data_IF_110374405214
#
_entry.id   IF_110374405214
#
_cell.length_a   1.000
_cell.length_b   1.000
_cell.length_c   1.000
_cell.angle_alpha   90.00
_cell.angle_beta   90.00
_cell.angle_gamma   90.00
#
_symmetry.space_group_name_H-M   'P 1'
#
loop_
_entity.id
_entity.type
_entity.pdbx_description
1 polymer ?
#
# COMPACT_ATOMS: atom_id res chain seq x y z
N UNK A 1 9.83 -12.06 68.00
CA UNK A 1 10.52 -13.14 66.44
C UNK A 1 9.11 -14.09 66.78
N UNK A 2 7.87 -13.53 66.66
CA UNK A 2 6.78 -14.41 66.38
C UNK A 2 5.67 -14.47 65.18
N UNK A 3 6.16 -14.39 64.11
CA UNK A 3 4.96 -14.23 63.16
C UNK A 3 3.86 -14.90 63.63
N UNK A 4 2.47 -14.89 64.14
CA UNK A 4 1.38 -15.54 64.60
C UNK A 4 0.68 -15.58 63.02
N UNK A 5 0.00 -17.15 63.02
CA UNK A 5 -0.87 -16.54 61.67
C UNK A 5 -2.33 -16.69 61.94
N UNK A 6 -3.01 -15.74 61.79
CA UNK A 6 -4.47 -15.70 62.43
C UNK A 6 -5.43 -16.13 61.34
N UNK A 7 -5.62 -16.96 61.25
CA UNK A 7 -7.12 -17.92 60.87
C UNK A 7 -6.70 -18.10 59.11
N UNK A 8 -7.29 -19.49 58.60
CA UNK A 8 -7.54 -19.37 57.55
C UNK A 8 -9.32 -19.26 57.10
N UNK A 9 -9.47 -18.47 56.43
CA UNK A 9 -10.88 -18.55 56.02
C UNK A 9 -10.72 -18.37 54.50
N UNK A 10 -11.32 -19.45 53.87
CA UNK A 10 -11.27 -19.50 52.59
C UNK A 10 -10.50 -18.92 51.07
N UNK A 11 -9.63 -17.45 50.89
CA UNK A 11 -9.19 -17.40 49.66
C UNK A 11 -8.20 -16.39 50.60
N UNK A 12 -7.90 -16.03 51.50
CA UNK A 12 -6.84 -14.63 51.92
C UNK A 12 -6.20 -15.04 53.01
N UNK A 13 -4.71 -14.87 53.23
CA UNK A 13 -3.82 -14.84 54.05
C UNK A 13 -3.75 -13.38 54.88
N UNK A 14 -3.87 -13.08 56.41
CA UNK A 14 -3.45 -12.10 57.07
C UNK A 14 -2.04 -12.52 57.51
N UNK A 15 -1.44 -11.73 57.37
CA UNK A 15 0.31 -11.69 58.26
C UNK A 15 0.43 -10.58 59.22
N UNK A 16 0.62 -10.59 60.42
CA UNK A 16 1.13 -9.66 61.14
C UNK A 16 2.46 -9.63 61.56
N UNK A 17 3.09 -8.79 61.15
CA UNK A 17 4.36 -8.67 60.69
C UNK A 17 4.80 -7.56 61.97
N UNK A 18 5.52 -8.03 62.83
CA UNK A 18 6.43 -6.77 64.45
C UNK A 18 7.10 -5.86 63.94
N UNK A 19 6.94 -4.82 64.11
CA UNK A 19 7.28 -3.29 63.66
C UNK A 19 8.80 -3.04 63.38
N UNK A 20 10.13 -4.16 63.71
CA UNK A 20 10.81 -4.19 63.51
C UNK A 20 11.66 -5.37 62.51
N UNK A 21 10.68 -6.00 62.01
CA UNK A 21 11.23 -7.15 61.00
C UNK A 21 12.18 -6.53 59.52
N UNK A 22 13.42 -7.00 59.52
CA UNK A 22 13.48 -6.61 58.29
C UNK A 22 13.10 -7.28 56.49
N UNK A 23 13.71 -6.55 55.66
CA UNK A 23 12.98 -6.96 54.52
C UNK A 23 13.73 -8.28 54.19
N UNK A 24 14.86 -8.65 54.40
CA UNK A 24 15.36 -10.18 54.10
C UNK A 24 14.89 -11.17 54.66
N UNK A 25 14.11 -11.32 56.25
CA UNK A 25 13.81 -11.72 57.37
C UNK A 25 12.33 -11.89 57.11
N UNK A 26 11.57 -11.39 56.43
CA UNK A 26 10.15 -11.33 55.61
C UNK A 26 10.22 -12.23 54.84
N UNK A 27 11.29 -11.81 53.51
CA UNK A 27 11.67 -13.11 52.45
C UNK A 27 11.51 -14.48 52.49
N UNK A 28 12.72 -14.76 53.95
CA UNK A 28 13.18 -15.95 54.15
C UNK A 28 11.40 -16.78 54.70
N UNK A 29 10.91 -15.97 55.48
CA UNK A 29 9.91 -16.51 56.18
C UNK A 29 8.62 -16.76 55.29
N UNK A 30 8.41 -16.13 54.01
CA UNK A 30 7.83 -16.31 52.82
C UNK A 30 7.66 -17.40 52.29
N UNK A 31 9.08 -16.95 51.81
CA UNK A 31 9.91 -18.65 51.01
C UNK A 31 9.56 -20.23 51.35
N UNK A 32 9.81 -20.07 52.69
CA UNK A 32 10.10 -20.87 53.35
C UNK A 32 8.04 -21.58 53.51
N UNK A 33 7.39 -20.85 53.30
CA UNK A 33 5.72 -21.04 53.59
C UNK A 33 5.29 -21.32 52.50
N UNK A 34 5.09 -20.07 51.56
CA UNK A 34 4.75 -20.05 49.90
C UNK A 34 5.56 -20.46 48.85
N UNK A 35 5.08 -21.89 48.12
CA UNK A 35 6.23 -22.25 47.67
C UNK A 35 7.12 -21.30 46.46
N UNK A 36 8.53 -21.35 46.42
CA UNK A 36 9.14 -20.63 45.92
C UNK A 36 9.40 -19.59 44.76
N UNK A 37 8.24 -18.61 44.75
CA UNK A 37 8.40 -17.49 44.09
C UNK A 37 8.10 -16.04 44.81
N UNK A 38 8.72 -15.83 46.17
CA UNK A 38 8.34 -14.21 46.38
C UNK A 38 10.17 -13.68 46.12
N UNK A 39 9.80 -12.06 45.98
CA UNK A 39 11.39 -11.82 46.19
C UNK A 39 11.21 -9.76 46.29
N UNK A 40 11.99 -9.94 47.18
CA UNK A 40 11.88 -8.34 48.00
C UNK A 40 12.98 -7.22 46.66
N UNK A 41 12.59 -6.10 46.70
CA UNK A 41 13.34 -4.95 46.31
C UNK A 41 12.56 -3.81 46.43
N UNK A 42 13.76 -3.01 47.53
CA UNK A 42 13.51 -1.48 48.59
C UNK A 42 12.30 -1.44 49.11
N UNK A 43 12.56 -2.39 49.89
CA UNK A 43 10.83 -2.46 51.27
C UNK A 43 10.15 -3.19 50.86
N UNK A 44 9.58 -3.43 49.63
CA UNK A 44 8.43 -4.06 48.76
C UNK A 44 8.49 -5.53 48.77
N UNK A 45 7.44 -6.36 49.13
CA UNK A 45 7.60 -8.05 49.00
C UNK A 45 6.45 -7.93 47.73
N UNK A 46 6.83 -8.47 46.81
CA UNK A 46 5.90 -9.30 45.42
C UNK A 46 6.04 -10.96 45.70
N UNK A 47 4.49 -11.03 45.86
CA UNK A 47 4.03 -12.89 45.77
C UNK A 47 3.09 -13.13 44.36
N UNK A 48 3.81 -13.79 43.96
CA UNK A 48 3.12 -13.82 42.71
C UNK A 48 2.26 -15.44 42.97
N UNK A 49 1.31 -15.80 43.07
CA UNK A 49 0.73 -17.66 42.88
C UNK A 49 -0.17 -17.76 41.37
N UNK A 50 0.45 -18.73 41.34
CA UNK A 50 0.17 -19.54 39.85
C UNK A 50 -1.80 -19.47 40.11
N UNK A 51 -2.95 -19.17 39.49
CA UNK A 51 -4.16 -18.85 39.57
C UNK A 51 -4.33 -17.84 40.15
N UNK A 52 -5.23 -17.09 39.61
CA UNK A 52 -5.23 -15.51 40.02
C UNK A 52 -6.26 -15.30 41.32
N UNK A 53 -5.51 -14.38 42.27
CA UNK A 53 -5.90 -13.37 42.82
C UNK A 53 -5.13 -12.21 43.45
N UNK A 54 -5.84 -11.16 43.42
CA UNK A 54 -4.62 -9.77 43.81
C UNK A 54 -5.15 -9.56 45.11
N UNK A 55 -3.60 -9.16 45.92
CA UNK A 55 -4.19 -8.31 47.48
C UNK A 55 -3.66 -6.98 47.50
N UNK A 56 -4.47 -5.95 47.66
CA UNK A 56 -4.72 -4.69 48.03
C UNK A 56 -3.41 -4.56 48.67
N UNK A 57 -2.75 -3.35 49.05
CA UNK A 57 -2.25 -2.66 50.35
C UNK A 57 -2.36 -0.92 50.26
N UNK A 58 -2.97 -0.23 50.58
CA UNK A 58 -2.45 1.36 50.33
C UNK A 58 -1.61 1.40 51.55
N UNK A 59 -0.37 2.41 51.15
CA UNK A 59 0.00 3.79 51.79
C UNK A 59 0.52 4.68 50.92
N UNK A 60 0.27 5.70 51.32
CA UNK A 60 0.87 7.01 50.66
C UNK A 60 2.46 7.63 51.58
N UNK A 61 3.22 7.72 51.03
CA UNK A 61 4.50 8.75 52.12
C UNK A 61 4.72 9.69 51.02
N UNK A 62 4.02 10.68 51.25
CA UNK A 62 4.37 12.55 51.03
C UNK A 62 6.23 12.57 51.29
N UNK A 63 7.12 12.92 50.84
CA UNK A 63 7.53 14.37 50.58
C UNK A 63 9.15 14.11 50.24
N UNK A 64 9.28 14.83 49.50
CA UNK A 64 11.50 15.85 48.79
C UNK A 64 11.46 15.24 47.83
N UNK A 65 11.31 15.31 46.77
CA UNK A 65 12.29 16.22 45.65
C UNK A 65 13.06 15.61 44.33
N UNK A 66 12.42 15.03 43.45
CA UNK A 66 13.35 14.29 42.57
C UNK A 66 12.10 14.08 41.49
N UNK A 67 12.29 14.34 39.94
CA UNK A 67 11.41 14.31 39.30
C UNK A 67 11.37 12.96 38.71
N UNK A 68 10.20 12.22 37.66
CA UNK A 68 9.83 11.15 37.19
C UNK A 68 9.20 10.18 38.33
N UNK A 69 8.09 9.86 38.23
CA UNK A 69 7.20 8.80 39.00
C UNK A 69 6.78 8.37 37.87
N UNK A 70 6.82 7.13 37.09
CA UNK A 70 6.05 5.82 36.80
C UNK A 70 5.14 5.31 38.08
N UNK A 71 3.77 5.59 38.54
CA UNK A 71 3.26 4.62 38.74
C UNK A 71 2.74 3.44 38.41
N UNK A 72 3.64 2.49 38.74
CA UNK A 72 2.78 1.15 38.30
C UNK A 72 1.82 0.87 39.38
N UNK A 73 0.28 0.91 38.88
CA UNK A 73 -0.60 0.46 39.39
C UNK A 73 -1.34 -0.54 39.09
N UNK A 74 -1.37 -1.65 39.35
CA UNK A 74 -1.37 -2.68 38.80
C UNK A 74 -2.85 -3.47 39.80
N UNK A 75 -4.05 -2.67 39.38
CA UNK A 75 -5.43 -3.05 40.10
C UNK A 75 -5.94 -3.75 38.48
N UNK A 76 -6.40 -5.13 38.29
CA UNK A 76 -7.29 -5.45 37.36
C UNK A 76 -6.62 -5.81 36.22
N UNK A 77 -5.69 -6.43 35.93
CA UNK A 77 -5.67 -6.74 34.24
C UNK A 77 -5.21 -5.53 33.08
N UNK A 78 -5.07 -4.46 33.16
CA UNK A 78 -4.55 -3.66 32.44
C UNK A 78 -3.34 -3.39 32.18
N UNK A 79 -2.57 -2.84 31.50
CA UNK A 79 -1.04 -2.10 31.05
C UNK A 79 -0.82 -1.15 30.38
N UNK A 80 -0.65 0.01 31.03
CA UNK A 80 -0.55 1.25 30.55
C UNK A 80 1.25 1.06 30.57
N UNK A 81 1.56 1.22 29.26
CA UNK A 81 3.19 1.17 28.95
C UNK A 81 3.51 2.84 28.29
N UNK A 82 4.18 3.65 29.62
CA UNK A 82 5.28 4.65 29.03
C UNK A 82 6.17 4.04 28.79
N UNK A 83 7.43 4.03 27.46
CA UNK A 83 8.52 4.06 27.72
C UNK A 83 9.41 2.59 27.54
N UNK A 84 9.71 2.57 26.57
CA UNK A 84 10.50 0.78 26.36
C UNK A 84 12.05 0.77 27.79
N UNK A 85 11.91 1.77 28.22
CA UNK A 85 13.16 1.48 29.41
C UNK A 85 13.28 1.08 31.18
N UNK A 86 11.45 0.84 31.52
CA UNK A 86 11.14 0.70 32.38
C UNK A 86 10.53 -0.43 32.96
N UNK A 87 9.81 -1.27 32.01
CA UNK A 87 9.13 -2.59 31.48
C UNK A 87 10.31 -4.26 31.89
N UNK A 88 10.84 -4.45 32.57
CA UNK A 88 11.28 -5.33 32.79
C UNK A 88 10.20 -6.61 33.36
N UNK A 89 9.96 -7.00 32.12
CA UNK A 89 8.81 -8.30 32.33
C UNK A 89 7.37 -8.14 32.23
N UNK A 90 6.91 -7.81 31.29
CA UNK A 90 5.71 -8.18 30.37
C UNK A 90 6.24 -9.57 29.61
N UNK A 91 6.06 -10.44 30.16
CA UNK A 91 6.46 -11.35 29.07
C UNK A 91 5.61 -11.81 27.76
N UNK A 92 5.59 -10.89 27.34
CA UNK A 92 4.85 -10.96 25.93
C UNK A 92 4.98 -12.35 24.92
N UNK A 93 5.33 -13.46 25.49
CA UNK A 93 5.28 -14.90 25.57
C UNK A 93 3.92 -15.17 25.94
N UNK A 94 3.65 -14.76 27.26
CA UNK A 94 2.08 -15.28 27.98
C UNK A 94 1.11 -14.34 27.77
N UNK A 95 1.26 -13.42 27.53
CA UNK A 95 -0.04 -12.67 27.83
C UNK A 95 -0.92 -12.96 26.55
N UNK A 96 -2.11 -13.53 27.21
CA UNK A 96 -3.22 -13.80 26.29
C UNK A 96 -4.32 -12.48 25.72
N UNK A 97 -4.41 -12.23 26.98
CA UNK A 97 -6.17 -11.47 27.23
C UNK A 97 -5.61 -9.87 27.34
N UNK A 98 -6.08 -8.51 26.69
CA UNK A 98 -6.06 -7.18 27.84
C UNK A 98 -7.49 -7.01 27.64
N UNK A 99 -7.78 -5.86 29.00
CA UNK A 99 -8.88 -4.86 29.13
C UNK A 99 -8.33 -3.57 29.38
N UNK A 100 -8.50 -2.32 28.59
CA UNK A 100 -8.02 -1.47 28.60
C UNK A 100 -9.31 -0.51 29.35
N UNK A 101 -9.09 0.35 30.56
CA UNK A 101 -10.21 1.06 31.36
C UNK A 101 -10.75 2.60 30.61
N UNK A 102 -11.76 2.34 30.66
CA UNK A 102 -12.64 3.43 30.58
C UNK A 102 -12.51 5.61 30.18
N UNK A 103 -11.39 5.39 31.37
CA UNK A 103 -10.79 6.67 31.63
C UNK A 103 -9.63 6.63 30.54
N UNK A 104 -9.03 5.97 30.05
CA UNK A 104 -8.17 5.80 29.31
C UNK A 104 -8.34 6.38 27.83
N UNK A 105 -7.26 7.46 26.61
CA UNK A 105 -7.82 8.27 25.52
C UNK A 105 -6.50 7.34 24.85
N UNK A 106 -5.89 7.06 25.24
CA UNK A 106 -4.48 6.81 24.41
C UNK A 106 -4.02 5.24 24.72
N UNK A 107 -3.12 4.62 23.25
CA UNK A 107 -2.64 3.61 23.53
C UNK A 107 -1.76 3.75 23.31
N UNK A 108 -0.02 4.18 24.31
CA UNK A 108 1.33 4.72 23.59
C UNK A 108 1.76 3.37 22.58
N UNK A 109 2.63 4.18 21.83
CA UNK A 109 3.46 3.15 20.90
C UNK A 109 3.91 2.28 21.44
N UNK A 110 4.16 1.12 21.02
CA UNK A 110 5.06 -0.29 20.94
C UNK A 110 4.21 -0.80 22.67
N UNK A 111 2.97 -0.39 23.16
CA UNK A 111 2.53 -0.90 24.02
C UNK A 111 2.50 -2.69 24.26
N UNK A 112 2.08 -3.08 23.16
CA UNK A 112 1.83 -4.63 22.97
C UNK A 112 2.42 -4.90 21.96
N UNK A 113 4.06 -4.59 21.91
CA UNK A 113 4.83 -5.26 20.62
C UNK A 113 5.18 -6.57 20.98
N UNK A 114 5.31 -7.36 20.01
CA UNK A 114 5.66 -8.80 20.00
C UNK A 114 4.88 -9.56 21.25
N UNK A 115 3.54 -9.67 21.57
CA UNK A 115 2.76 -10.21 22.24
C UNK A 115 2.29 -10.83 21.35
N UNK A 116 2.66 -12.51 21.28
CA UNK A 116 2.57 -13.01 20.32
C UNK A 116 1.26 -14.18 20.45
N UNK A 117 1.16 -14.67 21.40
CA UNK A 117 -0.18 -14.89 22.02
C UNK A 117 -1.14 -14.11 22.67
N UNK A 118 -1.10 -13.33 22.44
CA UNK A 118 -2.40 -11.73 22.75
C UNK A 118 -3.39 -12.21 21.94
N UNK A 119 -4.46 -12.77 22.29
CA UNK A 119 -5.48 -13.51 21.48
C UNK A 119 -6.91 -12.36 21.13
N UNK A 120 -6.92 -11.52 22.57
CA UNK A 120 -7.95 -10.90 22.98
C UNK A 120 -7.58 -9.35 23.33
N UNK A 121 -8.08 -8.09 22.97
CA UNK A 121 -7.87 -6.88 23.59
C UNK A 121 -9.24 -6.29 23.24
N UNK A 122 -9.69 -5.77 24.41
CA UNK A 122 -11.01 -5.12 24.95
C UNK A 122 -10.33 -3.62 24.84
N UNK A 123 -10.93 -2.65 24.01
CA UNK A 123 -10.69 -1.41 24.06
C UNK A 123 -12.42 -0.23 24.29
N UNK A 124 -12.06 0.38 25.59
CA UNK A 124 -13.15 1.18 25.45
C UNK A 124 -13.47 2.43 24.66
N UNK A 125 -14.68 2.98 24.64
CA UNK A 125 -15.26 4.11 24.04
C UNK A 125 -14.63 5.39 24.30
N UNK A 126 -13.73 5.53 24.93
CA UNK A 126 -12.73 6.49 25.45
C UNK A 126 -11.43 6.40 24.56
N UNK A 127 -10.90 5.44 24.17
CA UNK A 127 -9.49 5.33 23.02
C UNK A 127 -10.45 6.60 22.19
N UNK A 128 -9.09 6.92 21.48
CA UNK A 128 -8.64 8.26 20.82
C UNK A 128 -7.39 8.09 19.85
N UNK A 129 -6.60 7.41 20.30
CA UNK A 129 -5.04 6.92 19.48
C UNK A 129 -4.83 5.93 19.43
N UNK A 130 -4.02 5.19 18.92
CA UNK A 130 -3.25 3.66 18.83
C UNK A 130 -1.67 4.14 18.58
N UNK A 131 -1.14 4.14 19.19
CA UNK A 131 0.43 4.37 18.98
C UNK A 131 1.12 3.73 17.75
N UNK A 132 2.00 4.17 17.31
CA UNK A 132 3.30 3.12 16.67
C UNK A 132 2.97 2.16 16.72
N UNK A 133 3.15 0.79 16.51
CA UNK A 133 3.66 -0.81 16.74
C UNK A 133 3.06 -1.17 17.94
N UNK A 134 1.74 -0.15 17.82
CA UNK A 134 1.19 -1.06 19.26
C UNK A 134 1.13 -2.24 19.43
N UNK A 135 0.07 -2.80 18.64
CA UNK A 135 0.02 -4.29 18.49
C UNK A 135 0.80 -5.35 17.37
N UNK A 136 2.34 -4.35 17.23
CA UNK A 136 2.92 -5.21 15.85
C UNK A 136 3.37 -6.82 16.30
N UNK A 137 3.41 -7.63 15.42
CA UNK A 137 3.76 -8.96 15.75
C UNK A 137 2.81 -9.55 16.74
N UNK A 138 1.90 -8.82 17.22
CA UNK A 138 0.68 -9.97 18.04
C UNK A 138 0.00 -10.87 17.25
N UNK A 139 0.82 -11.66 16.85
CA UNK A 139 0.67 -13.11 15.86
C UNK A 139 -1.02 -14.29 16.26
N UNK A 140 -1.26 -14.31 17.04
CA UNK A 140 -2.32 -14.92 17.86
C UNK A 140 -3.93 -13.38 17.61
N UNK A 141 -3.38 -12.52 17.81
CA UNK A 141 -4.74 -11.63 17.75
C UNK A 141 -5.73 -12.12 16.17
N UNK A 142 -6.79 -12.89 16.93
CA UNK A 142 -7.98 -13.09 15.74
C UNK A 142 -8.40 -12.18 15.43
N UNK A 143 -8.80 -11.28 15.88
CA UNK A 143 -10.28 -10.03 16.23
C UNK A 143 -10.05 -8.81 16.42
N UNK A 144 -9.69 -7.58 16.11
CA UNK A 144 -9.81 -6.84 17.13
C UNK A 144 -10.97 -5.34 16.92
N UNK A 145 -11.89 -5.14 18.21
CA UNK A 145 -12.90 -3.42 17.34
C UNK A 145 -12.32 -2.73 17.29
N UNK A 146 -12.14 -1.89 16.87
CA UNK A 146 -11.54 -0.17 16.86
C UNK A 146 -12.68 0.61 17.16
N UNK A 147 -12.95 1.03 18.73
CA UNK A 147 -13.56 2.03 18.71
C UNK A 147 -13.87 2.82 17.87
N UNK A 148 -15.39 3.61 17.30
CA UNK A 148 -15.81 4.96 16.88
C UNK A 148 -15.11 6.03 17.08
N UNK A 149 -14.71 5.97 18.70
CA UNK A 149 -13.77 7.40 19.12
C UNK A 149 -12.58 7.02 18.21
N UNK A 150 -11.80 6.15 17.62
CA UNK A 150 -10.59 6.50 17.35
C UNK A 150 -10.38 7.16 16.40
N UNK A 151 -9.23 8.41 16.20
CA UNK A 151 -9.12 9.16 15.12
C UNK A 151 -7.78 8.94 14.80
N UNK A 152 -6.71 8.73 15.31
CA UNK A 152 -5.48 8.26 15.04
C UNK A 152 -4.94 6.98 15.41
N UNK A 153 -4.71 5.58 13.96
CA UNK A 153 -3.85 4.62 14.37
C UNK A 153 -2.69 4.79 13.87
N UNK A 154 -1.29 4.77 14.59
CA UNK A 154 0.29 4.62 14.27
C UNK A 154 0.54 3.72 13.34
N UNK A 155 1.39 4.20 12.18
CA UNK A 155 2.71 3.47 11.40
C UNK A 155 2.29 2.10 11.92
N UNK A 156 2.46 0.68 11.14
CA UNK A 156 2.55 -0.75 11.69
C UNK A 156 2.18 -0.77 13.10
N UNK A 157 0.57 -0.44 13.53
CA UNK A 157 -0.02 -0.90 14.30
C UNK A 157 -0.67 -2.26 14.64
N UNK A 158 -0.83 -2.64 13.89
CA UNK A 158 -1.35 -4.36 13.48
C UNK A 158 -0.45 -5.14 12.77
N UNK A 159 1.09 -4.43 12.34
CA UNK A 159 1.92 -5.25 11.47
C UNK A 159 1.90 -6.44 11.93
N UNK A 160 2.37 -7.74 11.23
CA UNK A 160 2.56 -9.22 11.07
C UNK A 160 1.33 -9.66 12.36
N UNK A 161 -0.01 -8.85 12.63
CA UNK A 161 -1.48 -9.44 13.49
C UNK A 161 -1.70 -10.55 12.63
N UNK A 162 -0.69 -11.33 12.22
CA UNK A 162 -0.69 -13.24 11.12
C UNK A 162 -2.34 -13.81 11.08
N UNK A 163 -2.75 -13.63 12.27
CA UNK A 163 -4.36 -14.22 12.47
C UNK A 163 -5.53 -13.33 12.69
N UNK A 164 -5.35 -12.14 12.34
CA UNK A 164 -6.16 -11.20 12.31
C UNK A 164 -6.92 -11.30 11.14
N UNK A 165 -8.77 -11.52 11.41
CA UNK A 165 -9.58 -12.16 10.13
C UNK A 165 -10.16 -11.20 9.42
N UNK A 166 -10.56 -9.76 10.72
CA UNK A 166 -11.06 -9.20 10.54
C UNK A 166 -10.99 -7.75 11.17
N UNK A 167 -11.00 -6.62 10.39
CA UNK A 167 -10.71 -5.60 10.88
C UNK A 167 -11.80 -4.82 10.28
N UNK A 168 -12.28 -3.85 11.26
CA UNK A 168 -13.59 -2.45 10.81
C UNK A 168 -12.54 -1.55 11.29
N UNK A 169 -12.20 -0.45 10.35
CA UNK A 169 -11.77 0.87 10.68
C UNK A 169 -13.04 1.64 10.53
N UNK A 170 -13.16 2.39 11.50
CA UNK A 170 -14.00 3.43 12.06
C UNK A 170 -14.06 4.83 10.73
N UNK A 171 -15.12 5.69 11.15
CA UNK A 171 -14.66 6.40 10.01
C UNK A 171 -14.45 7.61 10.60
N UNK A 172 -13.63 7.64 11.99
CA UNK A 172 -13.21 8.68 12.29
C UNK A 172 -11.78 9.13 12.09
N UNK A 173 -10.93 7.39 11.37
CA UNK A 173 -9.99 7.60 11.57
C UNK A 173 -9.88 8.29 9.91
N UNK A 174 -9.11 9.13 9.59
CA UNK A 174 -9.05 10.03 8.26
C UNK A 174 -8.15 9.43 7.32
N UNK A 175 -7.03 8.45 7.96
CA UNK A 175 -5.53 8.15 7.10
C UNK A 175 -5.50 6.41 8.13
N UNK A 176 -4.88 5.86 6.81
CA UNK A 176 -4.64 4.61 7.24
C UNK A 176 -3.07 4.80 7.07
N UNK A 177 -2.10 4.23 8.23
CA UNK A 177 -0.84 4.84 8.34
C UNK A 177 0.31 4.13 7.13
N UNK A 178 1.37 3.74 6.75
CA UNK A 178 2.63 3.12 6.54
C UNK A 178 2.31 1.74 7.17
N UNK A 179 2.18 0.91 6.39
CA UNK A 179 2.34 -0.68 7.15
C UNK A 179 1.46 -0.92 8.34
N UNK A 180 0.57 -0.05 8.55
CA UNK A 180 -0.35 -0.85 9.42
C UNK A 180 -0.65 -1.68 9.83
N UNK A 181 -1.36 -2.33 8.90
CA UNK A 181 -1.50 -3.82 8.45
C UNK A 181 -0.88 -4.42 7.97
N UNK A 182 0.35 -3.98 7.31
CA UNK A 182 1.38 -4.99 6.75
C UNK A 182 1.28 -6.58 7.56
N UNK A 183 1.06 -7.80 6.85
CA UNK A 183 1.53 -9.16 6.66
C UNK A 183 0.59 -9.51 8.26
N UNK A 184 -1.26 -8.73 8.12
CA UNK A 184 -1.93 -9.82 8.18
C UNK A 184 -2.66 -10.72 7.53
N UNK A 185 -1.95 -12.06 7.71
CA UNK A 185 -1.55 -12.75 6.42
C UNK A 185 -3.15 -13.68 6.25
N UNK A 186 -4.31 -13.75 7.58
CA UNK A 186 -5.84 -14.16 7.64
C UNK A 186 -6.43 -13.14 6.89
N UNK A 187 -6.26 -11.76 7.07
CA UNK A 187 -7.05 -10.93 7.19
C UNK A 187 -8.38 -11.02 5.64
N UNK A 188 -9.19 -11.73 6.42
CA UNK A 188 -10.27 -11.84 4.38
C UNK A 188 -11.11 -10.51 4.28
N UNK A 189 -11.53 -9.82 5.40
CA UNK A 189 -12.23 -8.58 5.04
C UNK A 189 -11.76 -7.04 5.64
N UNK A 190 -11.85 -6.48 4.87
CA UNK A 190 -11.68 -4.94 5.43
C UNK A 190 -12.78 -3.91 4.71
N UNK A 191 -13.08 -3.38 5.72
CA UNK A 191 -14.42 -1.99 5.45
C UNK A 191 -12.94 -0.76 5.89
N UNK A 192 -12.73 0.14 4.64
CA UNK A 192 -11.92 0.98 4.66
C UNK A 192 -13.33 2.29 4.56
N UNK A 193 -12.90 3.08 5.63
CA UNK A 193 -13.88 4.25 5.79
C UNK A 193 -12.47 5.64 5.81
N UNK A 194 -11.25 5.34 5.70
CA UNK A 194 -10.29 6.25 5.78
C UNK A 194 -10.28 7.40 4.10
N UNK A 195 -10.02 8.41 4.61
CA UNK A 195 -9.64 9.17 3.02
C UNK A 195 -8.45 8.68 2.65
N UNK A 196 -7.40 8.14 2.81
CA UNK A 196 -6.05 7.90 2.48
C UNK A 196 -5.46 6.48 2.81
N UNK A 197 -4.74 5.77 2.49
CA UNK A 197 -4.07 4.57 2.23
C UNK A 197 -2.27 4.88 1.74
N UNK A 198 -2.03 4.85 3.26
CA UNK A 198 -0.74 4.52 3.26
C UNK A 198 0.49 3.50 2.21
N UNK A 199 1.42 4.16 2.58
CA UNK A 199 2.56 2.85 1.42
C UNK A 199 2.55 1.38 2.12
N UNK A 200 2.60 0.36 1.84
CA UNK A 200 2.49 -1.33 2.28
C UNK A 200 1.22 -1.16 2.92
N UNK A 201 0.24 -0.43 3.42
CA UNK A 201 -0.56 -0.78 4.81
C UNK A 201 -1.34 -2.23 4.43
N UNK A 202 -1.43 -2.35 3.52
CA UNK A 202 -2.33 -3.96 3.45
C UNK A 202 -0.95 -5.04 2.75
N UNK A 203 -0.01 -4.69 2.30
CA UNK A 203 0.65 -5.31 1.96
C UNK A 203 1.01 -7.08 2.64
N UNK A 204 0.92 -7.80 2.37
CA UNK A 204 1.02 -9.33 2.26
C UNK A 204 -0.58 -9.64 3.30
N UNK A 205 -1.91 -8.69 2.86
CA UNK A 205 -2.78 -9.88 3.62
C UNK A 205 -3.40 -10.79 2.50
N UNK A 206 -2.77 -11.93 2.61
CA UNK A 206 -2.65 -13.04 1.56
C UNK A 206 -4.19 -13.16 1.60
N UNK A 207 -5.56 -13.48 2.53
CA UNK A 207 -6.23 -14.05 2.20
C UNK A 207 -7.80 -13.14 2.21
N UNK A 208 -7.32 -11.70 1.60
CA UNK A 208 -8.41 -10.26 1.44
C UNK A 208 -8.86 -10.87 0.27
N UNK A 209 -9.96 -11.04 0.37
CA UNK A 209 -11.00 -11.09 -1.00
C UNK A 209 -11.30 -10.05 -1.60
N UNK A 210 -11.69 -9.14 -1.26
CA UNK A 210 -12.09 -8.17 -1.87
C UNK A 210 -11.65 -6.90 -1.00
N UNK A 211 -11.83 -5.86 -1.39
CA UNK A 211 -11.51 -4.40 -1.11
C UNK A 211 -12.22 -3.45 -1.40
N UNK A 212 -13.38 -2.67 -0.36
CA UNK A 212 -14.29 -1.74 -0.88
C UNK A 212 -13.40 -0.52 -0.56
N UNK A 213 -13.00 0.49 -1.68
CA UNK A 213 -12.07 1.61 -1.43
C UNK A 213 -13.30 2.76 -1.39
N UNK A 214 -13.31 3.43 -0.30
CA UNK A 214 -14.08 4.65 -0.16
C UNK A 214 -13.14 5.83 -0.74
N UNK A 215 -13.95 7.09 -1.23
CA UNK A 215 -13.70 8.17 -1.60
C UNK A 215 -12.07 8.46 -0.81
N UNK A 216 -11.12 8.32 -1.73
CA UNK A 216 -9.99 8.99 -1.45
C UNK A 216 -9.08 9.56 -3.13
N UNK A 217 -8.18 10.28 -2.90
CA UNK A 217 -7.35 10.60 -3.39
C UNK A 217 -6.26 9.92 -4.47
N UNK A 218 -5.84 8.91 -3.39
CA UNK A 218 -4.54 7.91 -4.01
C UNK A 218 -4.60 6.66 -3.53
N UNK A 219 -4.19 5.86 -3.68
CA UNK A 219 -3.51 4.70 -3.23
C UNK A 219 -1.79 4.56 -3.27
N UNK A 220 -1.85 4.25 -2.39
CA UNK A 220 -0.11 4.26 -2.02
C UNK A 220 0.60 3.42 -2.36
N UNK A 221 1.93 3.35 -2.40
CA UNK A 221 2.99 2.45 -2.85
C UNK A 221 3.23 1.57 -2.33
N UNK A 222 2.92 0.14 -2.77
CA UNK A 222 2.28 -1.33 -2.64
C UNK A 222 1.46 -1.85 -1.33
N UNK A 223 0.27 -0.48 -1.64
CA UNK A 223 -0.23 -1.13 -0.66
C UNK A 223 -1.52 -2.26 -0.56
N UNK A 224 -1.57 -2.58 -1.55
CA UNK A 224 -2.26 -4.04 -1.38
C UNK A 224 -1.31 -5.21 -2.08
N UNK A 225 -0.04 -5.55 -2.08
CA UNK A 225 1.11 -5.98 -2.88
C UNK A 225 0.81 -7.57 -2.06
N UNK A 226 0.99 -8.39 -2.83
CA UNK A 226 0.90 -9.67 -2.62
C UNK A 226 -0.48 -10.14 -1.72
N UNK A 227 -1.78 -8.88 -1.85
CA UNK A 227 -2.76 -9.07 -1.72
C UNK A 227 -3.51 -10.56 -2.88
N UNK A 228 -2.51 -12.16 -2.58
CA UNK A 228 -2.88 -13.29 -3.32
C UNK A 228 -4.47 -13.50 -3.34
N UNK A 229 -5.12 -13.43 -2.63
CA UNK A 229 -6.46 -13.91 -2.65
C UNK A 229 -7.63 -12.63 -3.20
N UNK A 230 -7.14 -11.70 -3.46
CA UNK A 230 -7.63 -10.39 -3.72
C UNK A 230 -8.54 -10.48 -5.45
N UNK A 231 -9.78 -11.09 -5.52
CA UNK A 231 -10.24 -11.05 -6.78
C UNK A 231 -11.13 -10.10 -7.30
N UNK A 232 -11.33 -9.07 -6.59
CA UNK A 232 -12.10 -8.16 -7.32
C UNK A 232 -11.71 -6.47 -6.79
N UNK A 233 -11.38 -5.65 -7.07
CA UNK A 233 -11.26 -4.07 -6.51
C UNK A 233 -11.90 -3.30 -7.46
N UNK A 234 -12.64 -2.34 -6.45
CA UNK A 234 -13.42 -1.27 -7.22
C UNK A 234 -12.92 0.02 -6.76
N UNK A 235 -12.11 0.70 -7.71
CA UNK A 235 -11.24 1.79 -7.88
C UNK A 235 -12.37 2.99 -7.33
N UNK A 236 -12.52 3.73 -6.81
CA UNK A 236 -13.78 5.01 -7.08
C UNK A 236 -13.44 6.21 -7.74
N UNK A 237 -13.67 6.54 -8.19
CA UNK A 237 -13.84 7.82 -9.43
C UNK A 237 -13.30 9.17 -8.54
N UNK A 238 -12.92 9.38 -7.35
CA UNK A 238 -12.08 10.14 -6.11
C UNK A 238 -10.71 9.76 -6.91
N UNK A 239 -9.80 8.52 -6.95
CA UNK A 239 -8.53 8.53 -7.09
C UNK A 239 -8.02 8.48 -8.51
N UNK A 240 -6.95 10.03 -8.18
CA UNK A 240 -6.23 9.96 -8.74
C UNK A 240 -5.09 9.86 -9.32
N UNK A 241 -4.43 9.03 -8.69
CA UNK A 241 -3.21 8.23 -9.06
C UNK A 241 -3.53 6.71 -8.47
N UNK A 242 -2.33 5.56 -9.04
CA UNK A 242 -2.06 4.41 -8.54
C UNK A 242 -1.12 4.63 -8.19
N UNK A 243 -0.27 4.30 -6.64
CA UNK A 243 0.75 3.65 -6.23
C UNK A 243 1.70 2.95 -7.24
N UNK A 244 3.04 3.18 -7.28
CA UNK A 244 4.31 1.81 -7.84
C UNK A 244 3.57 0.84 -6.77
N UNK A 245 3.41 -0.59 -7.28
CA UNK A 245 2.91 -2.23 -7.20
C UNK A 245 1.79 -1.71 -6.28
N UNK A 246 0.86 -1.23 -6.45
CA UNK A 246 -0.06 -0.97 -5.49
C UNK A 246 -1.17 -2.19 -5.45
N UNK A 247 -0.97 -3.09 -6.27
CA UNK A 247 -1.45 -4.28 -6.34
C UNK A 247 -0.61 -5.29 -7.38
N UNK A 248 0.81 -5.58 -6.55
CA UNK A 248 1.65 -6.16 -7.56
C UNK A 248 1.61 -7.97 -7.15
N UNK A 249 1.76 -8.22 -7.54
CA UNK A 249 1.21 -10.19 -7.27
C UNK A 249 -0.33 -10.67 -6.61
N UNK A 250 -1.02 -9.57 -7.02
CA UNK A 250 -2.82 -9.78 -6.84
C UNK A 250 -3.15 -11.04 -7.56
N UNK A 251 -2.52 -12.26 -7.20
CA UNK A 251 -2.14 -13.14 -8.35
C UNK A 251 -3.79 -13.71 -8.84
N UNK A 252 -4.57 -13.68 -7.96
CA UNK A 252 -6.61 -13.90 -8.44
C UNK A 252 -7.23 -12.75 -8.95
N UNK A 253 -6.57 -11.51 -9.30
CA UNK A 253 -7.39 -10.93 -9.21
C UNK A 253 -7.65 -10.87 -10.96
N UNK A 254 -9.08 -10.88 -10.76
CA UNK A 254 -9.62 -11.13 -12.53
C UNK A 254 -9.77 -10.03 -13.49
N UNK A 255 -9.96 -9.02 -12.64
CA UNK A 255 -10.52 -7.54 -13.49
C UNK A 255 -10.19 -6.54 -12.70
N UNK A 256 -10.08 -5.24 -13.27
CA UNK A 256 -9.84 -3.97 -12.68
C UNK A 256 -10.40 -2.96 -13.94
N UNK A 257 -11.35 -2.19 -13.55
CA UNK A 257 -11.49 -1.25 -14.03
C UNK A 257 -11.26 0.80 -13.25
N UNK A 258 -10.10 1.10 -14.20
CA UNK A 258 -9.41 2.05 -13.66
C UNK A 258 -10.29 3.43 -13.85
N UNK A 259 -10.98 4.06 -13.67
CA UNK A 259 -12.22 5.14 -13.66
C UNK A 259 -11.42 6.38 -14.07
N UNK A 260 -12.31 7.17 -14.95
CA UNK A 260 -11.64 8.28 -15.81
C UNK A 260 -11.42 9.30 -14.73
N UNK A 261 -11.07 9.48 -13.34
CA UNK A 261 -10.75 10.29 -12.39
C UNK A 261 -8.90 9.96 -12.10
N UNK A 262 -8.37 8.86 -12.91
CA UNK A 262 -7.21 8.39 -12.27
C UNK A 262 -6.42 8.93 -13.97
N UNK A 263 -5.35 9.63 -13.45
CA UNK A 263 -4.32 10.15 -14.07
C UNK A 263 -2.96 9.36 -14.23
N UNK A 264 -2.81 8.94 -13.31
CA UNK A 264 -1.49 7.82 -13.92
C UNK A 264 -1.33 7.10 -13.18
N UNK A 265 -0.87 5.21 -13.85
CA UNK A 265 -0.39 4.20 -13.06
C UNK A 265 1.17 4.13 -12.98
N UNK A 266 1.24 4.01 -11.69
CA UNK A 266 2.33 3.65 -11.22
C UNK A 266 3.07 2.92 -11.46
N UNK A 267 4.60 2.15 -11.49
CA UNK A 267 5.05 0.80 -11.69
C UNK A 267 4.83 0.07 -11.28
N UNK A 268 5.34 -1.19 -11.62
CA UNK A 268 4.33 -2.54 -11.07
C UNK A 268 3.10 -2.56 -10.89
N UNK A 269 2.45 -1.21 -10.95
CA UNK A 269 0.98 -1.20 -10.29
C UNK A 269 -0.05 -2.47 -9.67
N UNK A 270 -0.19 -3.34 -11.45
CA UNK A 270 -0.58 -4.35 -11.75
C UNK A 270 0.06 -5.68 -11.89
N UNK A 271 2.05 -5.75 -11.54
CA UNK A 271 2.89 -6.91 -12.19
C UNK A 271 2.40 -7.86 -11.03
N UNK A 272 2.59 -9.37 -12.11
CA UNK A 272 2.35 -10.31 -11.67
C UNK A 272 0.67 -10.26 -11.13
N UNK A 273 -0.54 -9.84 -11.82
CA UNK A 273 -1.99 -10.25 -11.89
C UNK A 273 -2.09 -11.19 -12.67
N UNK A 274 -1.52 -12.70 -12.01
CA UNK A 274 -1.67 -14.13 -13.16
C UNK A 274 -3.05 -13.72 -13.53
N UNK A 275 -4.08 -13.81 -12.96
CA UNK A 275 -5.59 -14.35 -13.32
C UNK A 275 -6.28 -13.06 -14.06
N UNK A 276 -5.35 -11.82 -13.99
CA UNK A 276 -6.19 -10.69 -15.14
C UNK A 276 -6.43 -10.64 -16.21
N UNK A 277 -8.16 -11.14 -16.50
CA UNK A 277 -8.19 -11.38 -17.31
C UNK A 277 -8.49 -10.10 -18.56
N UNK A 278 -8.41 -8.53 -18.03
CA UNK A 278 -9.08 -7.26 -18.90
C UNK A 278 -8.46 -6.49 -18.10
N UNK A 279 -8.40 -5.49 -18.38
CA UNK A 279 -7.77 -4.07 -17.66
C UNK A 279 -8.66 -2.82 -18.17
N UNK A 280 -9.48 -2.59 -18.04
CA UNK A 280 -10.32 -0.95 -18.22
C UNK A 280 -9.88 0.38 -17.99
N UNK A 281 -8.85 0.88 -18.94
CA UNK A 281 -8.13 1.91 -18.39
C UNK A 281 -8.63 3.17 -19.25
N UNK A 282 -9.08 3.86 -18.39
CA UNK A 282 -9.88 5.29 -18.43
C UNK A 282 -9.51 6.20 -19.28
N UNK A 283 -10.32 7.29 -19.62
CA UNK A 283 -9.78 8.20 -21.05
C UNK A 283 -9.00 9.12 -20.71
N UNK A 284 -8.67 9.57 -18.86
CA UNK A 284 -7.96 10.12 -18.60
C UNK A 284 -6.58 10.03 -17.83
N UNK A 285 -6.01 8.78 -18.34
CA UNK A 285 -4.49 8.44 -18.07
C UNK A 285 -3.43 8.63 -18.93
N UNK A 286 -2.49 9.17 -18.60
CA UNK A 286 -1.69 9.75 -19.32
C UNK A 286 -0.55 9.08 -19.31
N UNK A 287 -0.29 8.53 -18.56
CA UNK A 287 1.20 7.54 -18.47
C UNK A 287 0.66 6.17 -17.64
N UNK A 288 1.51 5.13 -18.36
CA UNK A 288 1.49 4.08 -17.95
C UNK A 288 2.74 3.52 -17.56
N UNK A 289 2.72 3.45 -16.08
CA UNK A 289 4.75 2.94 -15.48
C UNK A 289 5.22 2.22 -15.89
N UNK A 290 6.17 1.60 -15.47
CA UNK A 290 7.37 1.00 -16.11
C UNK A 290 7.00 -0.30 -15.39
N UNK A 291 6.50 -1.44 -16.14
CA UNK A 291 6.26 -3.16 -15.67
C UNK A 291 4.76 -3.00 -15.06
N UNK A 292 3.85 -1.87 -15.54
CA UNK A 292 2.27 -1.72 -14.43
C UNK A 292 1.86 -3.16 -15.00
N UNK A 293 2.20 -3.93 -16.15
CA UNK A 293 0.98 -5.11 -16.20
C UNK A 293 2.20 -6.15 -16.68
N UNK A 294 3.35 -5.70 -16.43
CA UNK A 294 4.21 -7.23 -16.19
C UNK A 294 3.75 -8.67 -15.61
N UNK A 295 3.56 -9.64 -16.47
CA UNK A 295 3.58 -10.80 -16.20
C UNK A 295 2.19 -10.91 -15.98
N UNK A 296 0.88 -10.22 -16.51
CA UNK A 296 -0.30 -10.54 -16.30
C UNK A 296 -0.44 -11.61 -17.54
N UNK A 297 -0.44 -13.06 -17.63
CA UNK A 297 0.01 -13.41 -18.10
C UNK A 297 -1.83 -14.17 -18.78
N UNK A 298 -2.86 -13.74 -18.22
CA UNK A 298 -4.21 -14.55 -18.51
C UNK A 298 -4.55 -13.34 -19.42
N UNK A 299 -3.72 -11.95 -19.59
CA UNK A 299 -4.81 -10.63 -19.83
C UNK A 299 -4.89 -10.84 -21.20
N UNK A 300 -6.10 -10.87 -21.86
CA UNK A 300 -6.28 -11.18 -23.24
C UNK A 300 -6.71 -10.29 -24.10
N UNK A 301 -7.02 -8.48 -23.85
CA UNK A 301 -7.71 -7.80 -23.96
C UNK A 301 -6.97 -6.06 -22.82
N UNK A 302 -6.49 -5.20 -23.92
CA UNK A 302 -6.62 -3.81 -23.11
C UNK A 302 -7.04 -2.77 -23.79
N UNK A 303 -7.74 -1.86 -23.23
CA UNK A 303 -7.73 -0.76 -24.29
C UNK A 303 -7.07 0.40 -23.39
N UNK A 304 -6.24 0.98 -24.09
CA UNK A 304 -5.33 2.09 -23.72
C UNK A 304 -5.57 3.43 -24.80
N UNK A 305 -6.31 4.21 -23.57
CA UNK A 305 -7.17 5.72 -23.95
C UNK A 305 -6.37 6.85 -25.12
N UNK A 306 -6.58 7.11 -25.40
CA UNK A 306 -6.02 8.65 -26.74
C UNK A 306 -4.94 9.42 -26.22
N UNK A 307 -5.56 9.78 -24.18
CA UNK A 307 -4.81 10.63 -23.39
C UNK A 307 -3.00 9.95 -23.26
N UNK A 308 -2.94 8.64 -23.28
CA UNK A 308 -1.55 8.04 -23.37
C UNK A 308 -0.72 8.68 -24.12
N UNK A 309 0.74 9.43 -23.51
CA UNK A 309 1.56 10.05 -24.34
C UNK A 309 2.93 8.70 -24.53
N UNK A 310 3.07 8.11 -23.39
CA UNK A 310 3.75 6.99 -23.06
C UNK A 310 3.43 5.65 -22.46
N UNK A 311 4.25 4.77 -23.45
CA UNK A 311 3.67 3.69 -22.66
C UNK A 311 5.77 3.18 -21.97
N UNK A 312 5.46 2.63 -20.72
CA UNK A 312 6.99 2.43 -20.32
C UNK A 312 7.66 1.27 -20.54
N UNK A 313 8.48 1.05 -20.05
CA UNK A 313 9.63 -0.10 -20.20
C UNK A 313 8.72 -1.55 -19.52
N UNK A 314 8.90 -2.19 -20.02
CA UNK A 314 8.20 -3.52 -19.70
C UNK A 314 6.75 -3.53 -19.02
N UNK A 315 5.70 -2.35 -19.43
CA UNK A 315 4.23 -2.33 -19.18
C UNK A 315 3.66 -3.38 -19.16
N UNK A 316 3.90 -4.20 -20.70
CA UNK A 316 2.75 -5.27 -20.65
C UNK A 316 3.89 -6.70 -20.77
N UNK A 317 5.08 -6.43 -20.48
CA UNK A 317 6.13 -7.97 -20.73
C UNK A 317 5.53 -9.05 -20.32
N UNK A 318 5.37 -9.89 -20.82
CA UNK A 318 4.94 -11.23 -20.23
C UNK A 318 3.69 -11.53 -20.48
N UNK A 319 2.56 -10.79 -21.02
CA UNK A 319 1.24 -10.57 -21.06
C UNK A 319 0.97 -11.68 -22.13
N UNK A 320 1.19 -13.08 -22.25
CA UNK A 320 1.50 -14.28 -23.14
C UNK A 320 -0.12 -14.37 -23.88
N UNK A 321 -1.32 -13.72 -23.19
CA UNK A 321 -2.52 -14.57 -23.49
C UNK A 321 -2.96 -12.96 -24.86
N UNK A 322 -2.39 -12.10 -24.46
CA UNK A 322 -2.60 -10.45 -25.10
C UNK A 322 -2.82 -10.88 -26.55
N UNK A 323 -4.46 -10.48 -27.55
CA UNK A 323 -4.63 -11.06 -28.73
C UNK A 323 -4.37 -9.52 -29.49
N UNK A 324 -4.53 -8.21 -29.42
CA UNK A 324 -4.89 -7.43 -29.76
C UNK A 324 -4.61 -5.99 -28.34
N UNK A 325 -3.78 -5.37 -28.76
CA UNK A 325 -3.47 -4.14 -28.67
C UNK A 325 -4.18 -2.94 -29.64
N UNK A 326 -5.01 -1.79 -29.01
CA UNK A 326 -4.55 -0.69 -30.06
C UNK A 326 -3.96 0.23 -29.09
N UNK A 327 -3.06 0.68 -30.19
CA UNK A 327 -1.46 1.88 -29.39
C UNK A 327 -2.13 3.55 -29.97
N UNK A 328 -2.48 4.16 -28.80
CA UNK A 328 -2.71 5.63 -29.60
C UNK A 328 -1.69 6.50 -29.72
N UNK A 329 -1.93 7.38 -30.13
CA UNK A 329 -0.82 8.40 -30.33
C UNK A 329 -0.15 9.13 -29.59
N UNK A 330 0.65 7.93 -29.18
CA UNK A 330 1.95 7.61 -28.02
C UNK A 330 3.49 8.47 -28.71
N UNK A 331 4.13 8.99 -27.83
CA UNK A 331 5.22 9.64 -28.30
C UNK A 331 6.49 8.54 -28.57
N UNK A 332 6.21 7.84 -27.38
CA UNK A 332 7.12 6.57 -27.18
C UNK A 332 6.88 5.51 -26.37
N UNK A 333 7.13 4.01 -26.93
CA UNK A 333 6.97 2.85 -26.85
C UNK A 333 8.26 2.17 -26.14
N UNK A 334 8.26 1.96 -24.43
CA UNK A 334 9.73 1.97 -23.71
C UNK A 334 10.33 0.46 -24.10
N UNK A 335 11.21 0.18 -23.50
CA UNK A 335 11.79 -0.91 -23.40
C UNK A 335 11.45 -2.66 -22.97
N UNK A 336 11.26 -3.55 -23.78
CA UNK A 336 10.84 -4.80 -23.62
C UNK A 336 9.03 -4.30 -23.57
N UNK A 337 8.83 -3.50 -23.93
CA UNK A 337 7.34 -2.96 -23.66
C UNK A 337 6.19 -4.06 -23.95
N UNK A 338 6.43 -4.60 -24.99
CA UNK A 338 5.41 -6.08 -24.83
C UNK A 338 5.90 -7.41 -25.04
N UNK A 339 7.44 -6.81 -24.88
CA UNK A 339 7.99 -8.65 -25.17
C UNK A 339 7.29 -9.38 -24.28
N UNK A 340 7.68 -11.17 -24.97
CA UNK A 340 7.22 -12.28 -24.92
C UNK A 340 5.62 -12.09 -24.87
N UNK A 341 4.57 -11.77 -25.43
CA UNK A 341 3.45 -11.51 -25.80
C UNK A 341 2.77 -12.08 -26.64
N UNK A 342 3.16 -13.42 -26.76
CA UNK A 342 3.03 -14.73 -27.91
C UNK A 342 1.67 -14.76 -28.51
N UNK A 343 0.63 -14.26 -28.17
CA UNK A 343 -0.54 -14.60 -29.00
C UNK A 343 -0.88 -13.14 -29.06
N UNK A 344 0.23 -12.09 -29.32
CA UNK A 344 -0.30 -10.61 -30.00
C UNK A 344 0.10 -10.60 -31.56
N UNK A 345 -1.36 -10.83 -32.14
CA UNK A 345 -1.46 -10.93 -33.49
C UNK A 345 -0.65 -9.46 -34.40
N UNK A 346 -1.44 -8.49 -34.24
CA UNK A 346 -1.33 -7.66 -35.19
C UNK A 346 -0.96 -6.17 -33.89
N UNK A 347 -0.04 -5.59 -34.54
CA UNK A 347 -0.05 -3.82 -34.02
C UNK A 347 0.61 -3.12 -35.31
N UNK A 348 -0.68 -1.89 -34.99
CA UNK A 348 -0.16 -1.42 -35.83
C UNK A 348 0.42 0.37 -35.11
N UNK A 349 1.83 0.51 -35.66
CA UNK A 349 2.48 1.80 -34.69
C UNK A 349 1.88 3.14 -35.25
N UNK A 350 1.52 4.03 -34.25
CA UNK A 350 0.90 5.36 -34.84
C UNK A 350 2.50 6.35 -35.64
N UNK A 351 1.83 7.03 -36.39
CA UNK A 351 2.69 7.81 -37.25
C UNK A 351 3.29 9.48 -36.14
N UNK A 352 2.87 9.31 -34.87
CA UNK A 352 3.43 10.18 -33.61
C UNK A 352 4.24 9.32 -32.84
N UNK A 353 4.60 8.02 -33.00
CA UNK A 353 5.85 7.47 -32.40
C UNK A 353 7.42 7.55 -33.15
N UNK A 354 8.19 8.33 -32.18
CA UNK A 354 8.85 8.89 -32.58
C UNK A 354 10.22 7.86 -31.98
N UNK A 355 9.69 6.91 -30.76
CA UNK A 355 10.73 5.96 -30.53
C UNK A 355 10.04 4.97 -29.94
N UNK A 356 10.92 3.58 -30.64
CA UNK A 356 10.62 1.98 -30.06
C UNK A 356 11.67 1.32 -29.45
N UNK A 357 11.31 1.76 -27.95
CA UNK A 357 12.94 0.92 -27.04
C UNK A 357 13.07 -0.61 -27.61
N UNK A 358 14.52 -0.87 -27.08
CA UNK A 358 14.99 -1.90 -27.66
C UNK A 358 14.08 -2.98 -27.30
N UNK A 359 14.37 -4.31 -28.01
CA UNK A 359 13.27 -5.62 -27.46
C UNK A 359 12.31 -5.28 -27.69
N UNK A 360 11.16 -3.92 -27.68
CA UNK A 360 9.78 -4.07 -27.09
C UNK A 360 9.12 -4.98 -27.76
N UNK A 361 9.06 -5.67 -28.79
CA UNK A 361 8.34 -6.71 -29.31
C UNK A 361 8.99 -7.87 -29.21
N UNK A 362 10.02 -8.24 -28.50
CA UNK A 362 11.10 -9.65 -28.61
C UNK A 362 9.87 -10.74 -27.95
N UNK A 363 9.97 -11.73 -28.58
CA UNK A 363 9.46 -12.96 -28.64
C UNK A 363 7.80 -13.16 -29.11
N UNK A 364 7.31 -11.69 -29.62
CA UNK A 364 5.98 -11.75 -29.78
C UNK A 364 5.46 -12.54 -31.00
N UNK A 365 6.01 -13.86 -31.08
CA UNK A 365 5.46 -15.14 -31.82
C UNK A 365 4.49 -15.18 -33.10
N UNK A 366 3.47 -14.83 -32.65
CA UNK A 366 2.45 -13.97 -34.02
C UNK A 366 2.22 -12.93 -34.17
N UNK A 367 3.06 -11.81 -33.93
CA UNK A 367 3.00 -10.63 -34.31
C UNK A 367 3.12 -10.47 -36.02
N UNK A 368 2.46 -10.04 -36.68
CA UNK A 368 2.39 -8.93 -37.62
C UNK A 368 2.55 -7.68 -37.43
N UNK A 369 3.32 -6.73 -37.33
CA UNK A 369 3.60 -5.58 -36.97
C UNK A 369 3.83 -4.29 -38.19
N UNK A 370 2.89 -3.02 -38.17
CA UNK A 370 1.83 -2.95 -39.11
C UNK A 370 2.80 -1.75 -39.12
N UNK A 371 4.21 -0.85 -39.61
CA UNK A 371 5.37 -0.07 -39.59
C UNK A 371 4.31 1.71 -40.64
N UNK A 372 4.37 2.71 -40.77
CA UNK A 372 4.06 3.34 -41.35
C UNK A 372 5.47 4.05 -42.30
N UNK A 373 5.61 4.22 -43.19
CA UNK A 373 6.43 4.14 -44.28
C UNK A 373 7.27 5.53 -43.86
N UNK A 374 7.22 6.19 -43.33
CA UNK A 374 7.55 7.75 -42.80
C UNK A 374 8.41 7.26 -41.50
N UNK A 375 8.50 5.92 -40.44
CA UNK A 375 9.10 5.67 -39.86
C UNK A 375 10.08 4.67 -40.41
N UNK A 376 9.89 4.34 -40.89
CA UNK A 376 11.03 3.62 -41.84
C UNK A 376 12.02 3.67 -42.11
N UNK A 377 11.31 4.90 -43.15
CA UNK A 377 12.39 6.05 -44.06
C UNK A 377 13.38 6.71 -43.17
N UNK A 378 13.14 7.18 -42.01
CA UNK A 378 13.56 8.33 -41.22
C UNK A 378 15.19 7.95 -40.27
N UNK A 379 15.40 6.16 -40.34
CA UNK A 379 16.29 6.09 -39.91
C UNK A 379 16.55 5.87 -38.10
N UNK A 380 15.38 7.08 -37.32
CA UNK A 380 15.42 7.61 -36.18
C UNK A 380 14.57 5.82 -35.38
N UNK A 381 14.24 4.89 -35.89
CA UNK A 381 13.74 3.80 -35.27
C UNK A 381 14.43 2.54 -34.89
N UNK A 382 15.13 2.54 -34.22
CA UNK A 382 15.86 0.61 -34.68
C UNK A 382 14.73 -0.24 -34.34
N UNK A 383 14.26 -1.16 -34.98
CA UNK A 383 12.87 -1.97 -34.67
C UNK A 383 13.82 -3.12 -34.14
N UNK A 384 14.14 -3.54 -32.90
CA UNK A 384 14.58 -4.77 -32.68
C UNK A 384 13.77 -5.68 -32.89
N UNK A 385 13.62 -6.73 -34.18
CA UNK A 385 12.24 -7.40 -33.81
C UNK A 385 12.98 -9.20 -33.58
N UNK A 386 13.68 -9.07 -32.87
CA UNK A 386 13.96 -10.49 -32.39
C UNK A 386 13.19 -11.07 -32.33
N UNK A 387 12.21 -12.06 -32.83
CA UNK A 387 11.16 -12.96 -32.77
C UNK A 387 10.06 -12.32 -33.26
N UNK A 388 9.86 -11.30 -33.78
CA UNK A 388 8.23 -11.10 -34.74
C UNK A 388 8.20 -11.70 -36.03
N UNK A 389 7.40 -12.35 -36.34
CA UNK A 389 7.57 -13.10 -37.88
C UNK A 389 7.79 -12.46 -38.97
N UNK A 390 6.91 -11.20 -39.08
CA UNK A 390 6.35 -10.75 -40.02
C UNK A 390 6.88 -8.84 -39.68
N UNK A 391 7.24 -7.96 -40.13
CA UNK A 391 6.80 -6.77 -40.35
C UNK A 391 6.61 -6.16 -41.74
N UNK A 392 5.08 -5.18 -41.58
CA UNK A 392 4.69 -4.87 -43.19
C UNK A 392 4.66 -3.29 -43.25
N UNK A 393 5.09 -2.65 -44.21
CA UNK A 393 5.46 -1.49 -44.09
C UNK A 393 3.32 -1.54 -44.81
N UNK A 394 3.10 -0.29 -44.18
CA UNK A 394 1.64 0.59 -45.03
C UNK A 394 1.93 1.64 -45.64
N UNK A 395 1.41 0.86 -46.67
CA UNK A 395 1.86 1.37 -48.18
C UNK A 395 0.57 2.44 -48.59
N UNK A 396 -0.29 2.55 -47.76
CA UNK A 396 -1.80 3.50 -47.82
C UNK A 396 -1.07 4.75 -48.34
N UNK A 397 0.43 5.21 -48.44
CA UNK A 397 0.40 7.06 -48.49
C UNK A 397 1.51 7.01 -50.03
N UNK A 398 2.10 5.83 -50.60
CA UNK A 398 2.72 5.87 -51.83
C UNK A 398 1.94 6.30 -53.02
N UNK A 399 0.78 6.27 -52.78
CA UNK A 399 -0.43 6.68 -53.87
C UNK A 399 -0.72 8.67 -53.83
N UNK A 400 -0.38 9.10 -52.73
CA UNK A 400 -0.81 10.49 -52.41
C UNK A 400 0.65 11.12 -53.22
N UNK A 401 1.68 10.77 -53.39
CA UNK A 401 2.92 11.63 -53.85
C UNK A 401 3.34 11.64 -55.28
N UNK A 402 2.62 10.22 -55.99
CA UNK A 402 2.86 10.50 -57.55
C UNK A 402 1.92 10.95 -58.29
N UNK A 403 0.63 11.45 -58.03
CA UNK A 403 0.03 12.69 -58.97
C UNK A 403 -0.17 13.52 -58.68
N UNK A 404 0.83 14.69 -58.84
CA UNK A 404 1.06 16.56 -59.08
C UNK A 404 1.74 15.90 -60.20
N UNK A 405 1.71 16.84 -61.62
CA UNK A 405 2.13 16.76 -63.07
C UNK A 405 3.29 17.52 -62.75
N UNK A 406 4.32 17.47 -63.31
CA UNK A 406 5.72 18.35 -63.45
C UNK A 406 5.37 19.75 -63.77
N UNK A 407 5.79 20.70 -63.47
CA UNK A 407 6.12 22.10 -63.91
C UNK A 407 7.30 22.28 -64.14
N UNK A 408 8.06 23.01 -65.09
CA UNK A 408 8.81 22.67 -66.01
C UNK A 408 9.95 23.65 -64.97
N UNK A 409 11.09 23.19 -65.04
CA UNK A 409 12.18 24.16 -64.31
C UNK A 409 12.74 25.34 -65.20
N UNK A 410 13.04 26.40 -64.24
CA UNK A 410 14.26 27.72 -64.54
C UNK A 410 15.51 27.74 -63.75
N UNK A 411 16.26 28.21 -63.85
CA UNK A 411 17.52 28.31 -63.15
C UNK A 411 17.83 29.60 -62.14
N UNK A 412 18.82 29.28 -61.06
CA UNK A 412 19.66 30.04 -60.52
C UNK A 412 19.29 31.67 -60.32
N UNK A 413 19.71 32.49 -59.66
CA UNK A 413 20.17 33.97 -59.29
C UNK A 413 20.18 34.76 -57.91
N UNK A 414 21.17 34.92 -57.17
CA UNK A 414 20.98 34.95 -56.20
C UNK A 414 20.46 36.81 -55.88
N UNK A 415 20.68 36.95 -54.34
CA UNK A 415 21.00 38.12 -53.66
C UNK A 415 19.58 38.84 -52.84
N UNK A 416 19.93 39.03 -51.79
CA UNK A 416 19.92 39.92 -50.89
C UNK A 416 18.56 41.03 -50.68
N UNK A 417 18.23 41.12 -49.52
CA UNK A 417 17.44 42.61 -48.71
C UNK A 417 16.07 42.94 -48.77
N UNK A 418 15.43 42.23 -47.41
CA UNK A 418 14.44 43.49 -46.44
C UNK A 418 13.93 44.22 -47.16
N UNK A 419 12.62 44.53 -47.18
CA UNK A 419 11.49 45.40 -46.71
C UNK A 419 11.25 46.77 -47.71
N UNK A 420 10.47 46.47 -48.29
CA UNK A 420 9.10 47.59 -48.63
C UNK A 420 7.71 47.37 -48.80
N UNK A 421 7.49 47.70 -47.63
CA UNK A 421 5.74 47.84 -47.19
C UNK A 421 5.11 48.87 -47.97
N UNK A 422 3.79 48.60 -48.33
CA UNK A 422 3.09 49.28 -49.02
C UNK A 422 2.99 50.51 -50.19
N UNK A 423 1.62 49.84 -51.05
CA UNK A 423 1.55 51.26 -52.01
C UNK A 423 1.44 50.54 -53.76
N UNK A 424 0.61 49.99 -53.80
CA UNK A 424 -0.22 50.35 -54.83
C UNK A 424 -1.39 48.94 -55.73
N UNK A 425 -2.34 49.10 -55.44
CA UNK A 425 -3.41 48.77 -56.28
C UNK A 425 -4.91 48.68 -55.90
N UNK A 426 -5.26 49.53 -54.84
CA UNK A 426 -6.69 49.57 -54.64
C UNK A 426 -7.37 50.57 -55.00
N UNK A 427 -6.78 51.53 -55.31
CA UNK A 427 -7.78 52.71 -56.21
C UNK A 427 -7.71 53.19 -58.06
N UNK A 428 -7.71 51.60 -58.39
CA UNK A 428 -8.50 51.74 -59.64
C UNK A 428 -9.39 51.60 -59.81
N UNK A 429 -10.79 51.24 -58.70
CA UNK A 429 -11.96 51.34 -58.86
C UNK A 429 -12.65 52.03 -58.46
N UNK A 430 -12.20 53.42 -58.50
CA UNK A 430 -13.11 54.98 -58.44
C UNK A 430 -13.17 55.72 -59.81
N UNK A 431 -13.35 55.23 -60.91
CA UNK A 431 -13.35 55.79 -62.08
C UNK A 431 -14.35 54.94 -62.98
N UNK A 432 -15.41 54.41 -62.44
CA UNK A 432 -16.69 53.80 -63.33
C UNK A 432 -17.93 53.63 -62.12
N UNK A 433 -18.71 54.80 -62.78
CA UNK A 433 -20.62 54.97 -61.97
C UNK A 433 -20.14 56.13 -61.24
N UNK A 434 -20.91 57.12 -61.59
CA UNK A 434 -21.18 58.46 -60.62
C UNK A 434 -21.95 57.84 -59.49
#
# INVERSE_FOLDING_TARGET
>A
MKVSCVQINGDSFHLEVEPQTTGSELEQQIKARLWGNAFTRKNKVIVCLEGGAVLQNDATLESAGCPSEVQLVISSNTVTCSNRAGLAHIDAETLVSVRIEDDKTDICPSAFESCRVLAEVIMPDSIRSIGEYAFCDCSSLESITIPNSVEHIGERAFRNCSRLRDVTIPSSVQSIGFRTFEGCSSLASVTIAAKSIGNYAFSGCSSLKGVNIPLLDSIGTYAFEDCKSLEHVTIPDSVKTIGEGAFDRCSLLKQVIIPDSVESIGNFAFRSCLSLDSAIISKSVSKIGDGAFDSCSFLKTVSIPASVTHIGPAAFLNCKLLKSVAIPAVESIGNFAFSGCRSLETVVIPESVTHIGPSAFKSCTSLTLVVPASILAGERVKIDTCGCKRIRADESIKAAAESSPAGPASPAGGGATAAKVLRAKERRRRRRRM
#
